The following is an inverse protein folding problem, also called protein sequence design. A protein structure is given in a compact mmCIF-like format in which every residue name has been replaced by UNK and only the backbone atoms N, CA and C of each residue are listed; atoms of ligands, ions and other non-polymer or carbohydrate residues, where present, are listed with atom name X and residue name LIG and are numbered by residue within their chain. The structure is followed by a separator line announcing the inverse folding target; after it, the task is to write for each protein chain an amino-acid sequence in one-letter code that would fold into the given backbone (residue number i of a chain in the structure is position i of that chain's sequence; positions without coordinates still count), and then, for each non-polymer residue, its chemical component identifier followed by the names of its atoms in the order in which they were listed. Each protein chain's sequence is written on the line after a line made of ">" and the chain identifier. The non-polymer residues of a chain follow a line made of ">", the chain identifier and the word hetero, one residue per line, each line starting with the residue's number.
data_IF_957856857106
#
_entry.id   IF_957856857106
#
_cell.length_a   1.000
_cell.length_b   1.000
_cell.length_c   1.000
_cell.angle_alpha   90.00
_cell.angle_beta   90.00
_cell.angle_gamma   90.00
#
_symmetry.space_group_name_H-M   'P 1'
#
loop_
_entity.id
_entity.type
_entity.pdbx_description
1 polymer ?
#
# COMPACT_ATOMS: atom_id res chain seq x y z
N UNK A 1 -9.00 -7.65 -5.92
CA UNK A 1 -7.87 -7.08 -6.72
C UNK A 1 -6.60 -7.37 -6.00
N UNK A 2 -5.53 -7.88 -6.55
CA UNK A 2 -4.39 -8.12 -6.59
C UNK A 2 -3.15 -7.85 -7.16
N UNK A 3 -1.84 -7.41 -6.38
CA UNK A 3 -0.61 -7.43 -7.24
C UNK A 3 0.46 -8.00 -6.43
N UNK A 4 1.01 -8.83 -7.29
CA UNK A 4 2.11 -9.08 -6.99
C UNK A 4 3.46 -9.29 -7.77
N UNK A 5 4.44 -8.38 -6.54
CA UNK A 5 5.49 -7.65 -7.12
C UNK A 5 6.58 -7.61 -6.17
N UNK A 6 7.89 -6.35 -6.27
CA UNK A 6 8.59 -6.56 -5.41
C UNK A 6 8.62 -4.86 -4.61
N UNK A 7 8.63 -4.74 -3.85
CA UNK A 7 8.82 -3.45 -2.94
C UNK A 7 9.85 -2.65 -3.72
N UNK A 8 9.50 -1.27 -4.23
CA UNK A 8 10.78 -0.71 -4.88
C UNK A 8 10.80 0.54 -4.18
N UNK A 9 9.79 1.29 -3.62
CA UNK A 9 9.82 2.07 -3.20
C UNK A 9 9.13 2.59 -1.66
N UNK A 10 9.48 3.41 -0.40
CA UNK A 10 8.99 3.00 0.75
C UNK A 10 8.43 4.85 0.97
N UNK A 11 7.96 5.41 0.93
CA UNK A 11 7.29 6.32 1.10
C UNK A 11 7.60 7.06 2.31
N UNK A 12 7.21 8.24 2.45
CA UNK A 12 7.51 9.05 4.15
C UNK A 12 6.04 8.65 4.51
N UNK A 13 5.36 7.91 5.94
CA UNK A 13 4.50 7.97 6.22
C UNK A 13 4.19 9.48 6.29
N UNK A 14 2.51 9.93 6.38
CA UNK A 14 1.72 10.77 6.44
C UNK A 14 0.83 10.67 7.44
N UNK A 15 0.59 11.52 8.65
CA UNK A 15 -0.09 11.53 9.83
C UNK A 15 -0.92 13.02 10.64
N UNK A 16 -1.70 12.49 11.45
CA UNK A 16 -2.28 13.92 12.13
C UNK A 16 -3.27 13.72 12.88
N UNK A 17 -3.65 14.18 13.75
CA UNK A 17 -4.86 14.52 14.34
C UNK A 17 -6.24 14.74 13.93
N UNK A 18 -7.32 14.33 14.18
CA UNK A 18 -8.28 14.75 13.30
C UNK A 18 -9.31 15.77 14.20
N UNK A 19 -9.74 16.80 13.26
CA UNK A 19 -9.89 18.23 14.10
C UNK A 19 -11.67 17.90 15.07
N UNK A 20 -12.14 16.66 14.29
CA UNK A 20 -13.49 16.19 14.76
C UNK A 20 -13.85 15.36 15.53
N UNK A 21 -12.64 14.40 15.58
CA UNK A 21 -12.84 12.99 16.54
C UNK A 21 -11.26 13.51 17.62
N UNK A 22 -10.46 14.39 17.52
CA UNK A 22 -9.26 13.85 18.37
C UNK A 22 -8.38 12.64 18.10
N UNK A 23 -9.13 12.02 17.26
CA UNK A 23 -8.05 10.99 16.90
C UNK A 23 -6.77 11.03 16.04
N UNK A 24 -5.91 10.36 16.57
CA UNK A 24 -4.46 10.16 15.56
C UNK A 24 -4.91 9.35 14.26
N UNK A 25 -4.42 9.52 13.15
CA UNK A 25 -4.42 9.05 11.64
C UNK A 25 -3.18 8.94 11.73
N UNK A 26 -2.66 7.89 10.35
CA UNK A 26 -1.73 7.59 9.71
C UNK A 26 -1.62 7.12 8.55
N UNK A 27 -1.06 7.27 8.03
CA UNK A 27 -0.63 6.56 6.47
C UNK A 27 0.15 6.20 5.73
N UNK A 28 0.93 5.20 5.12
CA UNK A 28 1.54 5.26 4.51
C UNK A 28 1.90 4.94 3.03
N UNK A 29 2.70 5.39 2.18
CA UNK A 29 2.52 4.98 0.83
C UNK A 29 3.45 4.21 0.23
N UNK A 30 3.51 2.99 -0.44
CA UNK A 30 4.50 1.91 -0.94
C UNK A 30 4.50 1.88 -2.44
N UNK A 31 5.39 1.61 -3.00
CA UNK A 31 5.49 1.19 -4.54
C UNK A 31 5.86 -0.24 -4.78
N UNK A 32 4.93 -0.90 -5.62
CA UNK A 32 5.37 -2.55 -5.79
C UNK A 32 5.66 -2.51 -7.15
N UNK A 33 6.39 -3.20 -7.87
CA UNK A 33 6.77 -3.28 -8.87
C UNK A 33 6.46 -4.88 -9.67
N UNK A 34 5.60 -5.32 -10.85
CA UNK A 34 5.11 -6.81 -10.62
C UNK A 34 6.75 -7.49 -11.90
N UNK A 35 7.14 -8.64 -11.60
CA UNK A 35 7.67 -9.46 -12.84
C UNK A 35 7.24 -9.43 -14.08
N UNK A 36 6.48 -8.74 -14.47
CA UNK A 36 5.96 -8.83 -15.84
C UNK A 36 7.31 -8.40 -17.47
N UNK A 37 7.54 -9.38 -18.45
CA UNK A 37 7.87 -8.55 -19.20
C UNK A 37 8.02 -6.83 -19.39
N UNK A 38 7.38 -6.55 -19.45
CA UNK A 38 7.30 -5.02 -19.11
C UNK A 38 6.89 -4.59 -17.48
N UNK A 39 7.39 -4.73 -16.87
CA UNK A 39 7.04 -4.22 -16.03
C UNK A 39 5.98 -3.18 -15.21
N UNK A 40 5.22 -3.22 -14.49
CA UNK A 40 4.59 -1.99 -14.26
C UNK A 40 4.46 -1.93 -12.40
N UNK A 41 3.92 -1.03 -12.31
CA UNK A 41 4.49 -0.12 -10.58
C UNK A 41 3.23 0.41 -10.30
N UNK A 42 2.63 -0.31 -9.34
CA UNK A 42 1.52 0.23 -8.34
C UNK A 42 1.67 1.11 -7.45
N UNK A 43 1.61 2.64 -6.75
CA UNK A 43 1.64 3.30 -5.47
C UNK A 43 0.33 2.58 -5.21
N UNK A 44 0.55 2.38 -3.19
CA UNK A 44 -0.49 1.89 -2.54
C UNK A 44 -0.37 2.64 -1.32
N UNK A 45 -1.44 2.74 -0.70
CA UNK A 45 -1.27 2.96 0.48
C UNK A 45 -1.91 2.21 1.74
N UNK A 46 -1.58 2.72 2.72
CA UNK A 46 -2.05 1.66 4.22
C UNK A 46 -2.60 2.74 4.94
N UNK A 47 -3.52 2.32 5.58
CA UNK A 47 -4.47 3.52 6.46
C UNK A 47 -4.07 2.77 7.93
N UNK A 48 -3.60 3.31 8.76
CA UNK A 48 -3.78 3.08 10.04
C UNK A 48 -2.67 2.58 10.94
N UNK A 49 -2.13 3.50 11.74
CA UNK A 49 -0.81 2.24 12.44
C UNK A 49 -0.76 1.28 12.87
N UNK A 50 -1.63 0.72 12.99
CA UNK A 50 -1.87 -0.70 13.63
C UNK A 50 -1.47 -1.61 12.09
N UNK A 51 -1.73 -1.56 10.90
CA UNK A 51 -1.99 -1.87 9.81
C UNK A 51 -0.68 -1.53 9.45
N UNK A 52 0.22 -0.44 9.53
CA UNK A 52 1.45 -0.15 8.99
C UNK A 52 2.34 -1.35 9.72
N UNK A 53 2.23 -1.47 10.77
CA UNK A 53 3.05 -1.95 11.63
C UNK A 53 3.07 -3.68 11.38
N UNK A 54 1.84 -3.95 11.46
CA UNK A 54 1.51 -5.41 10.92
C UNK A 54 1.97 -5.84 10.23
N UNK A 55 1.87 -4.69 8.68
CA UNK A 55 2.19 -5.52 7.61
C UNK A 55 3.49 -5.82 7.26
N UNK A 56 4.21 -4.37 8.29
CA UNK A 56 5.65 -4.53 8.30
C UNK A 56 6.53 -4.16 7.28
N UNK A 57 6.14 -3.62 6.01
CA UNK A 57 6.29 -3.78 4.60
C UNK A 57 8.07 -3.28 4.37
N UNK A 58 9.03 -4.02 4.49
CA UNK A 58 10.69 -3.60 3.81
C UNK A 58 10.79 -3.49 2.07
N UNK A 59 12.10 -2.67 1.94
CA UNK A 59 12.40 -2.71 0.77
C UNK A 59 12.72 -4.03 0.41
N UNK A 60 12.51 -3.92 -1.06
CA UNK A 60 13.07 -5.34 -1.64
C UNK A 60 12.18 -6.94 -1.25
N UNK A 61 11.21 -6.40 -0.77
CA UNK A 61 10.20 -7.76 -0.35
C UNK A 61 9.63 -7.97 -1.47
N UNK A 62 9.12 -9.45 -1.39
CA UNK A 62 8.37 -10.16 -2.62
C UNK A 62 6.81 -9.88 -1.73
N UNK A 63 5.72 -9.01 -2.29
CA UNK A 63 4.96 -9.51 -1.63
C UNK A 63 3.85 -9.42 -2.92
N UNK A 64 2.41 -9.96 -2.37
CA UNK A 64 0.96 -9.89 -2.82
C UNK A 64 0.35 -9.18 -1.94
N UNK A 65 -0.33 -7.96 -2.79
CA UNK A 65 -1.13 -7.01 -2.34
C UNK A 65 -2.57 -7.27 -2.54
N UNK A 66 -3.36 -7.08 -1.55
CA UNK A 66 -4.95 -7.65 -2.15
C UNK A 66 -5.00 -5.63 -2.06
N UNK A 67 -5.95 -5.42 -2.46
CA UNK A 67 -6.38 -3.61 -2.52
C UNK A 67 -7.72 -3.82 -3.03
N UNK A 68 -8.28 -2.53 -3.16
CA UNK A 68 -9.50 -1.55 -3.52
C UNK A 68 -8.91 -0.07 -4.32
N UNK A 69 -9.68 -0.13 -5.22
CA UNK A 69 -9.55 0.97 -6.04
C UNK A 69 -10.99 1.88 -5.66
N UNK A 70 -10.41 3.10 -5.53
CA UNK A 70 -11.57 4.35 -5.51
C UNK A 70 -11.38 5.41 -6.30
N UNK A 71 -11.53 6.10 -6.80
CA UNK A 71 -11.38 6.97 -7.27
C UNK A 71 -12.39 8.53 -7.07
N UNK A 72 -11.61 9.34 -6.80
CA UNK A 72 -12.19 10.51 -6.73
C UNK A 72 -12.10 11.57 -7.42
N UNK A 73 -13.01 12.68 -7.72
CA UNK A 73 -13.24 14.03 -8.46
C UNK A 73 -12.90 15.15 -7.63
N UNK A 74 -11.90 15.97 -8.32
CA UNK A 74 -11.62 17.07 -7.72
C UNK A 74 -11.16 17.91 -8.60
N UNK A 75 -11.73 19.27 -8.88
CA UNK A 75 -11.27 20.30 -9.50
C UNK A 75 -11.64 19.79 -11.24
N UNK A 76 -12.53 18.94 -11.30
CA UNK A 76 -12.69 18.64 -13.00
C UNK A 76 -11.55 17.20 -13.09
N UNK A 77 -10.82 16.62 -12.29
CA UNK A 77 -10.11 15.47 -12.10
C UNK A 77 -10.43 14.41 -11.73
N UNK A 78 -10.35 13.45 -12.22
CA UNK A 78 -10.37 11.84 -11.26
C UNK A 78 -9.23 11.67 -10.93
N UNK A 79 -9.15 10.99 -9.43
CA UNK A 79 -7.84 10.76 -9.05
C UNK A 79 -8.26 9.42 -8.62
N UNK A 80 -7.27 8.26 -8.73
CA UNK A 80 -6.89 6.47 -7.97
C UNK A 80 -6.80 6.55 -6.57
N UNK A 81 -7.28 6.10 -5.63
CA UNK A 81 -6.54 5.67 -4.68
C UNK A 81 -6.82 4.28 -4.25
N UNK A 82 -5.49 3.43 -4.13
CA UNK A 82 -5.57 2.22 -4.21
C UNK A 82 -4.83 2.11 -2.74
N UNK A 83 -5.90 1.39 -1.87
CA UNK A 83 -5.68 0.76 -0.62
C UNK A 83 -5.57 -0.91 -0.20
N UNK A 84 -3.98 -0.94 0.52
CA UNK A 84 -3.68 -2.36 0.64
C UNK A 84 -4.84 -2.70 1.78
N UNK A 85 -5.69 -3.83 1.94
CA UNK A 85 -5.89 -4.52 3.17
C UNK A 85 -5.66 -5.53 3.36
N UNK A 86 -4.58 -5.94 3.08
CA UNK A 86 -3.67 -7.15 2.97
C UNK A 86 -2.61 -7.52 2.07
N UNK A 87 -1.96 -8.07 3.09
CA UNK A 87 -0.16 -8.04 2.43
C UNK A 87 -0.19 -9.77 2.62
N UNK A 88 0.16 -9.96 1.79
CA UNK A 88 0.91 -11.62 1.76
C UNK A 88 2.43 -11.86 1.13
N UNK A 89 3.50 -12.62 2.09
CA UNK A 89 4.78 -12.58 1.19
C UNK A 89 4.94 -13.54 0.56
N UNK A 90 5.66 -13.54 -0.81
CA UNK A 90 5.48 -14.60 -1.76
C UNK A 90 6.89 -15.24 -1.05
N UNK A 91 6.50 -16.32 -1.26
CA UNK A 91 7.78 -17.37 -0.76
C UNK A 91 8.20 -17.31 0.61
N UNK A 92 7.94 -16.28 1.66
CA UNK A 92 7.94 -16.16 3.02
C UNK A 92 7.48 -17.19 3.50
N UNK A 93 7.83 -17.53 3.81
CA UNK A 93 7.29 -18.62 5.61
C UNK A 93 6.60 -19.76 4.59
N UNK A 94 6.67 -20.16 3.41
CA UNK A 94 6.26 -21.13 2.61
C UNK A 94 7.02 -22.10 3.32
N UNK A 95 5.98 -23.03 3.30
CA UNK A 95 6.67 -24.49 3.97
C UNK A 95 7.85 -25.21 3.03
N UNK A 96 8.82 -25.05 3.45
CA UNK A 96 10.16 -25.97 2.96
C UNK A 96 10.08 -27.42 2.80
#
# INVERSE_FOLDING_TARGET
>A
MEFTGKIIAILSPRGGVSKTSGNEWKSQEFVIENHDQYPRKMCFDVFGADKIEQFNIQMGEELTVSFDVDARQWNDRWFNSIRAWKVERVGAGAPM
#
